data_IF_962110597361
#
_entry.id   IF_962110597361
#
_cell.length_a   1.000
_cell.length_b   1.000
_cell.length_c   1.000
_cell.angle_alpha   90.00
_cell.angle_beta   90.00
_cell.angle_gamma   90.00
#
_symmetry.space_group_name_H-M   'P 1'
#
loop_
_entity.id
_entity.type
_entity.pdbx_description
1 polymer ?
#
# COMPACT_ATOMS: atom_id res chain seq x y z
N UNK A 1 1.54 -12.63 -0.28
CA UNK A 1 1.57 -11.43 -0.71
C UNK A 1 1.69 -11.06 -1.67
N UNK A 2 0.85 -9.29 -1.82
CA UNK A 2 0.27 -8.58 -2.97
C UNK A 2 0.82 -7.44 -3.74
N UNK A 3 0.64 -7.17 -4.54
CA UNK A 3 0.69 -5.60 -5.26
C UNK A 3 -0.66 -5.17 -6.18
N UNK A 4 -0.45 -3.96 -5.73
CA UNK A 4 -1.82 -3.30 -6.47
C UNK A 4 -1.45 -2.75 -7.85
N UNK A 5 -2.03 -3.48 -9.00
CA UNK A 5 -1.65 -2.43 -10.15
C UNK A 5 -2.77 -1.67 -10.55
N UNK A 6 -2.67 -0.63 -11.38
CA UNK A 6 -3.16 0.27 -12.04
C UNK A 6 -4.44 -0.20 -12.71
N UNK A 7 -5.80 -0.15 -12.73
CA UNK A 7 -6.52 -0.45 -13.43
C UNK A 7 -6.40 -0.02 -15.39
N UNK A 8 -6.22 1.26 -14.98
CA UNK A 8 -6.73 2.23 -16.65
C UNK A 8 -4.94 1.95 -17.18
N UNK A 9 -3.81 1.37 -16.57
CA UNK A 9 -2.77 1.65 -16.73
C UNK A 9 -1.83 0.34 -16.65
N UNK A 10 -1.68 -0.43 -18.57
CA UNK A 10 -0.19 -1.28 -18.26
C UNK A 10 0.75 -1.30 -17.47
N UNK A 11 0.84 -2.22 -17.04
CA UNK A 11 2.59 -2.23 -15.65
C UNK A 11 2.79 -1.20 -15.15
N UNK A 12 1.86 -0.34 -14.69
CA UNK A 12 2.26 0.70 -13.41
C UNK A 12 1.60 -0.26 -12.28
N UNK A 13 2.00 0.03 -11.20
CA UNK A 13 2.03 -0.52 -9.84
C UNK A 13 2.34 0.27 -8.65
N UNK A 14 1.63 0.22 -7.69
CA UNK A 14 1.93 1.22 -6.21
C UNK A 14 3.05 0.95 -5.46
N UNK A 15 4.33 1.13 -5.43
CA UNK A 15 5.28 1.31 -4.42
C UNK A 15 5.82 2.36 -3.11
N UNK A 16 6.57 1.33 -2.22
CA UNK A 16 7.06 2.66 -1.94
C UNK A 16 8.25 3.37 -2.49
N UNK A 17 8.19 4.86 -1.79
CA UNK A 17 9.84 5.01 -2.07
C UNK A 17 9.71 6.71 -1.62
N UNK A 18 10.77 6.95 -0.78
CA UNK A 18 11.11 7.79 0.35
C UNK A 18 9.81 8.62 1.08
N UNK A 19 9.40 7.76 1.89
CA UNK A 19 8.35 7.60 2.65
C UNK A 19 6.90 7.73 2.22
N UNK A 20 7.01 7.93 0.70
CA UNK A 20 5.35 8.15 0.49
C UNK A 20 4.93 6.61 -0.65
N UNK A 21 4.17 6.92 -0.49
CA UNK A 21 3.34 5.64 -1.32
C UNK A 21 3.09 5.67 -2.79
N UNK A 22 3.12 5.89 -4.35
CA UNK A 22 3.03 6.07 -5.52
C UNK A 22 3.16 5.13 -6.51
N UNK A 23 2.47 5.87 -7.45
CA UNK A 23 2.22 4.76 -8.48
C UNK A 23 3.39 4.70 -9.51
N UNK A 24 4.03 4.02 -10.18
CA UNK A 24 5.37 3.98 -10.97
C UNK A 24 5.49 2.85 -11.79
N UNK A 25 6.01 2.92 -13.02
CA UNK A 25 6.20 1.72 -13.98
C UNK A 25 7.04 0.66 -13.53
N UNK A 26 6.42 -0.21 -13.93
CA UNK A 26 7.70 -1.29 -13.27
C UNK A 26 8.68 -1.61 -14.42
N UNK A 27 9.92 -1.33 -13.62
CA UNK A 27 11.31 -1.40 -14.19
C UNK A 27 12.10 -2.61 -14.46
N UNK A 28 11.62 -3.34 -13.81
CA UNK A 28 11.67 -5.19 -13.81
C UNK A 28 13.15 -5.11 -12.60
N UNK A 29 13.41 -3.96 -11.62
CA UNK A 29 14.40 -4.01 -11.00
C UNK A 29 13.64 -5.13 -9.54
N UNK A 30 15.21 -5.36 -8.97
CA UNK A 30 14.50 -6.20 -8.01
C UNK A 30 13.97 -5.50 -6.53
N UNK A 31 14.37 -4.36 -6.38
CA UNK A 31 14.25 -3.03 -5.56
C UNK A 31 12.46 -2.99 -6.16
N UNK A 32 12.48 -2.66 -7.11
CA UNK A 32 11.18 -1.95 -7.47
C UNK A 32 10.21 -2.93 -7.28
N UNK A 33 9.95 -4.60 -7.69
CA UNK A 33 9.31 -5.68 -6.72
C UNK A 33 9.29 -5.49 -5.13
N UNK A 34 10.61 -5.22 -5.03
CA UNK A 34 10.06 -5.68 -3.07
C UNK A 34 9.46 -3.95 -2.77
N UNK A 35 9.77 -3.17 -3.30
CA UNK A 35 8.90 -1.65 -2.83
C UNK A 35 7.33 -2.01 -3.11
N UNK A 36 7.16 -2.50 -3.71
CA UNK A 36 5.73 -2.80 -4.58
C UNK A 36 5.11 -4.13 -4.14
N UNK A 37 5.31 -4.47 -3.28
CA UNK A 37 4.70 -5.83 -2.65
C UNK A 37 4.98 -5.71 -1.51
N UNK A 38 3.53 -6.30 -0.72
CA UNK A 38 3.41 -5.87 0.80
C UNK A 38 2.54 -7.53 1.23
N UNK A 39 2.65 -7.85 2.29
CA UNK A 39 1.83 -8.37 3.26
C UNK A 39 0.98 -8.02 3.36
N UNK A 40 -0.11 -8.71 3.41
CA UNK A 40 -1.97 -8.66 3.36
C UNK A 40 -1.90 -9.21 4.64
N UNK A 41 -2.61 -8.15 5.79
CA UNK A 41 -2.79 -8.84 6.95
C UNK A 41 -4.33 -8.46 6.86
N UNK A 42 -5.05 -9.20 7.81
CA UNK A 42 -6.81 -9.28 7.76
C UNK A 42 -6.67 -9.48 9.26
N UNK A 43 -7.92 -8.65 9.63
CA UNK A 43 -8.40 -9.08 10.95
C UNK A 43 -9.83 -9.08 10.34
N UNK A 44 -10.81 -10.07 10.38
CA UNK A 44 -11.40 -10.70 10.15
C UNK A 44 -12.89 -9.95 11.18
N UNK A 45 -12.87 -10.26 12.11
CA UNK A 45 -13.45 -9.74 13.29
C UNK A 45 -13.81 -8.12 13.36
N UNK A 46 -12.57 -7.74 13.18
CA UNK A 46 -12.95 -5.80 12.46
C UNK A 46 -12.85 -5.28 11.62
N UNK A 47 -13.01 -6.37 10.58
CA UNK A 47 -13.36 -6.02 9.15
C UNK A 47 -11.84 -5.08 8.50
N UNK A 48 -10.76 -5.66 9.12
CA UNK A 48 -9.65 -4.56 9.25
C UNK A 48 -8.77 -5.68 8.29
N UNK A 49 -7.93 -4.44 6.99
CA UNK A 49 -6.68 -4.92 6.41
C UNK A 49 -5.35 -3.64 6.88
N UNK A 50 -4.55 -4.84 6.70
CA UNK A 50 -3.20 -3.49 6.36
C UNK A 50 -2.23 -4.32 5.50
N UNK A 51 -1.68 -3.45 5.36
CA UNK A 51 -0.31 -3.93 4.46
C UNK A 51 1.16 -3.58 4.43
N UNK A 52 1.72 -4.57 5.10
CA UNK A 52 2.99 -4.14 5.61
C UNK A 52 4.03 -4.10 4.08
N UNK A 53 5.01 -3.35 4.17
CA UNK A 53 6.43 -3.48 3.46
C UNK A 53 7.29 -4.81 3.53
N UNK A 54 7.21 -5.59 2.81
CA UNK A 54 8.55 -6.33 2.82
C UNK A 54 9.86 -6.32 3.18
N UNK A 55 10.39 -5.49 2.11
CA UNK A 55 11.16 -5.08 2.84
C UNK A 55 11.71 -3.80 3.89
N UNK A 56 10.99 -3.14 4.41
CA UNK A 56 10.83 -2.64 5.17
C UNK A 56 9.72 -3.12 6.28
N UNK A 57 9.95 -3.90 7.19
CA UNK A 57 9.20 -4.50 7.79
C UNK A 57 8.68 -3.49 9.46
N UNK A 58 7.81 -3.68 9.61
CA UNK A 58 7.12 -2.99 10.59
C UNK A 58 6.65 -1.58 10.14
N UNK A 59 6.35 -1.55 8.82
CA UNK A 59 6.54 -0.06 8.16
C UNK A 59 4.77 -0.29 6.89
N UNK A 60 3.97 0.07 7.24
CA UNK A 60 2.31 0.13 6.57
C UNK A 60 2.39 1.17 5.44
N UNK A 61 1.37 0.87 4.53
CA UNK A 61 0.82 1.96 3.43
C UNK A 61 -0.36 2.26 4.42
N UNK A 62 -0.34 3.86 4.18
CA UNK A 62 -0.95 4.23 5.42
C UNK A 62 -1.79 5.83 4.96
N UNK A 63 -2.67 6.41 5.03
CA UNK A 63 -3.45 7.78 4.96
C UNK A 63 -2.53 9.17 4.99
N UNK A 64 -1.33 9.69 4.48
CA UNK A 64 -1.11 10.82 5.06
C UNK A 64 -1.78 11.72 6.44
N UNK A 65 -1.51 11.95 7.10
CA UNK A 65 -2.67 12.93 7.81
C UNK A 65 -2.59 14.52 7.63
N UNK A 66 -1.50 14.79 7.22
CA UNK A 66 -1.38 16.08 6.99
C UNK A 66 -1.99 16.64 5.51
N UNK A 67 -1.73 15.84 4.35
CA UNK A 67 -2.62 15.93 3.06
C UNK A 67 -3.87 15.27 2.88
N UNK A 68 -4.28 13.89 3.90
CA UNK A 68 -5.22 13.05 3.94
C UNK A 68 -5.66 12.71 2.43
N UNK A 69 -4.83 13.17 1.33
CA UNK A 69 -4.72 12.46 -0.11
C UNK A 69 -3.84 11.49 -0.71
N UNK A 70 -2.80 11.69 0.00
CA UNK A 70 -1.58 11.17 -0.29
C UNK A 70 -1.66 9.33 0.78
N UNK A 71 -0.33 8.67 0.22
CA UNK A 71 -0.46 7.59 0.79
C UNK A 71 1.34 7.94 1.15
N UNK A 72 1.44 7.29 2.46
CA UNK A 72 2.60 7.17 2.98
C UNK A 72 3.19 5.58 3.82
N UNK A 73 4.15 5.62 3.84
CA UNK A 73 4.45 4.34 4.16
C UNK A 73 5.60 4.97 5.74
N UNK A 74 4.46 4.02 6.89
CA UNK A 74 4.34 4.95 7.95
C UNK A 74 4.58 3.61 8.98
N UNK A 75 4.88 3.46 10.47
CA UNK A 75 5.28 2.74 11.35
C UNK A 75 4.23 3.38 12.52
N UNK A 76 2.85 1.63 12.50
CA UNK A 76 2.04 2.71 13.15
C UNK A 76 2.40 2.91 14.58
N UNK A 77 2.21 3.92 15.24
CA UNK A 77 2.26 4.69 16.44
C UNK A 77 1.10 4.18 16.99
N UNK A 78 0.10 3.62 16.90
CA UNK A 78 -1.37 3.58 17.42
C UNK A 78 -2.38 3.18 16.21
N UNK A 79 -2.44 3.14 15.46
CA UNK A 79 -3.66 3.20 14.42
C UNK A 79 -3.91 1.90 13.46
N UNK A 80 -4.59 1.01 13.30
CA UNK A 80 -4.94 0.44 11.97
C UNK A 80 -5.33 0.74 11.39
N UNK A 81 -5.78 0.74 10.00
CA UNK A 81 -6.22 1.41 8.95
C UNK A 81 -7.68 0.35 8.72
N UNK A 82 -8.66 0.78 8.53
CA UNK A 82 -10.16 0.07 8.21
C UNK A 82 -10.50 -0.19 6.67
N UNK A 83 -10.92 -1.46 6.23
CA UNK A 83 -11.23 -1.12 4.86
C UNK A 83 -12.20 0.07 4.31
N UNK A 84 -12.65 0.30 5.11
CA UNK A 84 -13.75 1.46 4.58
C UNK A 84 -12.85 2.77 4.60
N UNK A 85 -11.46 3.39 5.31
CA UNK A 85 -10.71 4.03 4.99
C UNK A 85 -10.05 4.11 3.73
N UNK A 86 -10.12 2.84 3.34
CA UNK A 86 -9.15 2.72 1.72
C UNK A 86 -10.28 3.01 0.97
N UNK A 87 -11.42 2.40 1.00
CA UNK A 87 -12.95 2.50 0.00
C UNK A 87 -12.92 3.92 -0.20
N UNK A 88 -13.02 4.66 0.80
CA UNK A 88 -13.25 6.04 0.61
C UNK A 88 -11.95 6.52 -0.34
N UNK A 89 -11.11 6.60 -0.12
CA UNK A 89 -9.87 7.03 -0.54
C UNK A 89 -9.22 6.74 -1.35
N UNK A 90 -8.98 5.61 -1.94
CA UNK A 90 -7.65 5.03 -2.78
C UNK A 90 -8.85 3.98 -3.78
N UNK A 91 -9.73 4.33 -4.95
CA UNK A 91 -10.05 3.33 -6.12
C UNK A 91 -8.81 2.27 -6.66
N UNK A 92 -8.44 1.32 -5.65
CA UNK A 92 -7.86 0.22 -6.12
C UNK A 92 -8.43 -1.30 -6.55
N UNK A 93 -7.84 -1.69 -7.65
CA UNK A 93 -8.40 -3.24 -7.80
C UNK A 93 -7.43 -4.22 -6.95
N UNK A 94 -7.88 -5.23 -6.45
CA UNK A 94 -7.20 -6.29 -6.11
C UNK A 94 -6.89 -7.04 -7.20
N UNK A 95 -5.53 -7.85 -7.14
CA UNK A 95 -4.87 -9.01 -8.05
C UNK A 95 -4.38 -9.95 -6.99
N UNK A 96 -5.32 -10.84 -7.08
CA UNK A 96 -4.97 -12.42 -6.08
C UNK A 96 -4.23 -12.99 -6.90
#
# INVERSE_FOLDING_TARGET
FISFSSYSENNIYLRHVDGRVTLAKNNQLTLFKQDATFKLIMNEEKNMVAFESINIPEYYIAVDPDSKTALILEKPQKKVLTINDLNEKFLFKFNF
#
